data_IF_803584268255
#
_entry.id   IF_803584268255
#
_cell.length_a   1.000
_cell.length_b   1.000
_cell.length_c   1.000
_cell.angle_alpha   90.00
_cell.angle_beta   90.00
_cell.angle_gamma   90.00
#
_symmetry.space_group_name_H-M   'P 1'
#
loop_
_entity.id
_entity.type
_entity.pdbx_description
1 polymer ?
#
# COMPACT_ATOMS: atom_id res chain seq x y z
N UNK A 1 -46.73 18.13 -26.80
CA UNK A 1 -45.52 18.02 -26.96
C UNK A 1 -44.88 19.08 -26.48
N UNK A 2 -43.82 18.81 -25.05
CA UNK A 2 -43.16 20.34 -24.74
C UNK A 2 -41.98 19.42 -24.38
N UNK A 3 -40.91 19.79 -25.74
CA UNK A 3 -39.83 19.54 -25.46
C UNK A 3 -38.88 20.24 -24.82
N UNK A 4 -39.04 19.93 -23.83
CA UNK A 4 -38.15 20.85 -22.25
C UNK A 4 -35.99 20.79 -23.24
N UNK A 5 -35.99 20.87 -23.90
CA UNK A 5 -34.46 21.14 -24.50
C UNK A 5 -33.21 22.23 -23.48
N UNK A 6 -33.22 21.21 -22.31
CA UNK A 6 -32.37 21.70 -21.36
C UNK A 6 -31.15 22.52 -22.12
N UNK A 7 -31.81 23.82 -21.79
CA UNK A 7 -30.53 25.17 -22.80
C UNK A 7 -29.43 25.22 -21.46
N UNK A 8 -28.73 23.97 -21.58
CA UNK A 8 -27.71 23.87 -20.57
C UNK A 8 -26.64 25.41 -20.56
N UNK A 9 -27.25 26.22 -20.00
CA UNK A 9 -26.09 27.45 -20.32
C UNK A 9 -25.05 27.28 -20.30
N UNK A 10 -23.88 27.71 -21.13
CA UNK A 10 -22.47 27.54 -21.40
C UNK A 10 -21.76 27.69 -19.70
N UNK A 11 -21.87 28.62 -18.97
CA UNK A 11 -21.95 28.17 -18.18
C UNK A 11 -21.45 26.81 -17.06
N UNK A 12 -22.82 26.28 -17.35
CA UNK A 12 -22.68 25.14 -16.75
C UNK A 12 -21.80 23.66 -17.51
N UNK A 13 -21.74 24.09 -18.57
CA UNK A 13 -20.73 23.25 -19.23
C UNK A 13 -19.07 23.19 -18.84
N UNK A 14 -18.67 24.51 -18.86
CA UNK A 14 -17.31 25.23 -17.97
C UNK A 14 -17.14 24.62 -16.83
N UNK A 15 -18.03 24.91 -16.20
CA UNK A 15 -17.73 24.68 -14.42
C UNK A 15 -18.16 22.84 -14.38
N UNK A 16 -18.65 22.26 -15.11
CA UNK A 16 -18.70 20.84 -15.21
C UNK A 16 -17.14 20.32 -15.75
N UNK A 17 -16.85 20.81 -17.06
CA UNK A 17 -15.43 20.47 -17.21
C UNK A 17 -14.70 20.33 -16.29
N UNK A 18 -14.12 22.23 -15.37
CA UNK A 18 -13.51 22.04 -14.54
C UNK A 18 -13.93 21.28 -13.47
N UNK A 19 -14.57 21.13 -13.14
CA UNK A 19 -14.76 20.04 -12.11
C UNK A 19 -14.25 18.43 -12.49
N UNK A 20 -14.24 17.72 -13.79
CA UNK A 20 -14.36 16.76 -14.24
C UNK A 20 -12.70 16.52 -14.28
N UNK A 21 -11.92 17.57 -14.63
CA UNK A 21 -10.40 17.86 -14.41
C UNK A 21 -9.56 17.62 -13.19
N UNK A 22 -10.33 18.38 -12.48
CA UNK A 22 -10.10 18.54 -11.06
C UNK A 22 -9.75 16.50 -10.53
N UNK A 23 -11.19 16.25 -10.54
CA UNK A 23 -11.10 14.84 -10.42
C UNK A 23 -10.47 13.87 -10.63
N UNK A 24 -9.62 14.04 -12.17
CA UNK A 24 -9.61 13.35 -12.31
C UNK A 24 -7.79 13.46 -12.13
N UNK A 25 -7.42 14.69 -12.11
CA UNK A 25 -6.16 14.72 -11.05
C UNK A 25 -5.91 14.79 -9.99
N UNK A 26 -6.77 14.86 -9.08
CA UNK A 26 -7.13 14.34 -7.97
C UNK A 26 -6.95 12.45 -8.07
N UNK A 27 -7.75 12.05 -8.99
CA UNK A 27 -7.87 10.17 -8.78
C UNK A 27 -6.12 9.86 -9.09
N UNK A 28 -5.55 10.49 -10.18
CA UNK A 28 -4.10 10.12 -10.82
C UNK A 28 -3.40 10.38 -9.35
N UNK A 29 -3.29 11.20 -8.69
CA UNK A 29 -3.15 11.65 -7.38
C UNK A 29 -2.84 10.40 -6.12
N UNK A 30 -3.92 10.17 -6.56
CA UNK A 30 -4.47 9.30 -4.72
C UNK A 30 -4.21 7.74 -5.21
N UNK A 31 -4.42 7.51 -6.21
CA UNK A 31 -3.94 5.90 -7.17
C UNK A 31 -2.44 6.09 -7.10
N UNK A 32 -1.71 6.98 -7.55
CA UNK A 32 -0.16 6.79 -7.41
C UNK A 32 0.77 6.66 -5.80
N UNK A 33 -0.32 7.52 -4.81
CA UNK A 33 0.44 7.45 -3.59
C UNK A 33 -0.24 5.82 -3.03
N UNK A 34 -1.60 5.36 -3.43
CA UNK A 34 -1.67 4.43 -2.41
C UNK A 34 -0.85 3.02 -3.19
N UNK A 35 -0.18 2.96 -4.35
CA UNK A 35 -0.01 1.66 -4.59
C UNK A 35 1.80 1.95 -3.87
N UNK A 36 2.54 3.21 -3.71
CA UNK A 36 3.43 3.14 -2.98
C UNK A 36 2.89 2.93 -1.10
N UNK A 37 2.18 3.74 -0.55
CA UNK A 37 1.93 3.16 0.93
C UNK A 37 1.17 1.54 0.99
N UNK A 38 0.83 0.85 -0.14
CA UNK A 38 0.54 -0.69 0.06
C UNK A 38 1.93 -1.48 0.53
N UNK A 39 3.03 -0.75 -0.55
CA UNK A 39 4.32 -1.31 -0.36
C UNK A 39 4.94 -0.89 0.74
N UNK A 40 5.12 0.24 1.38
CA UNK A 40 5.33 0.09 2.54
C UNK A 40 5.09 -0.31 3.95
N UNK A 41 3.57 -0.85 3.78
CA UNK A 41 3.15 -1.12 5.05
C UNK A 41 3.36 -2.73 4.87
N UNK A 42 3.72 -3.08 3.40
CA UNK A 42 4.03 -5.10 3.55
C UNK A 42 5.23 -5.04 4.06
N UNK A 43 6.40 -4.00 4.34
CA UNK A 43 7.66 -4.36 5.13
C UNK A 43 7.00 -5.38 6.42
N UNK A 44 8.32 -6.04 6.84
CA UNK A 44 8.51 -7.17 7.77
C UNK A 44 9.05 -6.38 8.73
N UNK A 45 9.79 -5.24 8.44
CA UNK A 45 10.37 -4.65 9.59
C UNK A 45 8.92 -3.74 10.47
N UNK A 46 7.77 -3.30 9.64
CA UNK A 46 6.90 -2.62 10.55
C UNK A 46 6.00 -3.37 11.22
N UNK A 47 6.58 -4.35 10.97
CA UNK A 47 5.16 -5.61 11.79
C UNK A 47 6.54 -5.66 13.50
N UNK A 48 7.60 -5.34 13.15
CA UNK A 48 8.41 -5.94 14.16
C UNK A 48 8.74 -6.86 13.96
N UNK A 49 9.33 -7.58 12.53
CA UNK A 49 9.79 -8.63 12.20
C UNK A 49 10.96 -8.52 11.58
N UNK A 50 12.03 -9.84 11.66
CA UNK A 50 12.84 -9.72 10.64
C UNK A 50 13.16 -10.56 9.38
N UNK A 51 13.65 -9.83 8.15
CA UNK A 51 13.60 -11.42 7.32
C UNK A 51 14.96 -11.66 7.16
N UNK A 52 14.70 -13.36 6.83
CA UNK A 52 15.53 -14.25 6.73
C UNK A 52 15.26 -15.11 6.14
N UNK A 53 16.18 -16.15 5.55
CA UNK A 53 15.49 -17.35 5.16
C UNK A 53 15.02 -18.37 5.53
N UNK A 54 15.49 -18.17 7.23
CA UNK A 54 14.70 -19.46 7.97
C UNK A 54 14.32 -18.52 9.43
N UNK A 55 13.21 -19.04 10.19
CA UNK A 55 13.04 -18.33 10.94
C UNK A 55 13.59 -19.29 12.74
N UNK A 56 14.55 -18.49 13.52
CA UNK A 56 15.28 -19.38 14.58
C UNK A 56 17.01 -19.41 14.03
N UNK A 57 17.20 -19.02 13.11
CA UNK A 57 18.52 -19.08 12.79
C UNK A 57 19.07 -17.60 13.09
N UNK A 58 18.37 -16.59 13.38
CA UNK A 58 18.66 -15.19 13.65
C UNK A 58 19.05 -15.03 15.12
N UNK A 59 19.99 -15.02 15.70
CA UNK A 59 20.65 -14.45 16.62
C UNK A 59 20.74 -12.98 16.68
N UNK A 60 19.13 -12.29 16.70
CA UNK A 60 19.38 -10.84 16.93
C UNK A 60 18.89 -10.23 18.48
N UNK A 61 20.29 -10.52 19.39
CA UNK A 61 19.85 -10.23 20.70
C UNK A 61 18.59 -11.28 21.13
N UNK A 62 18.48 -11.03 22.81
CA UNK A 62 17.93 -11.55 23.45
C UNK A 62 16.17 -11.68 22.77
N UNK A 63 16.06 -11.61 21.78
CA UNK A 63 14.57 -11.98 21.13
C UNK A 63 14.80 -12.90 20.24
N UNK A 64 13.79 -14.11 20.43
CA UNK A 64 13.18 -15.04 19.86
C UNK A 64 12.30 -14.72 18.41
N UNK A 65 12.88 -14.97 17.14
CA UNK A 65 12.18 -14.78 16.30
C UNK A 65 11.81 -16.07 15.40
N UNK A 66 10.72 -16.36 16.02
CA UNK A 66 10.22 -18.17 15.58
C UNK A 66 9.07 -18.12 14.58
N UNK A 67 8.42 -17.13 14.70
CA UNK A 67 7.16 -17.59 14.25
C UNK A 67 7.34 -16.41 12.62
N UNK A 68 7.20 -17.59 11.77
CA UNK A 68 6.74 -16.70 10.38
C UNK A 68 5.36 -16.32 10.00
N UNK A 69 5.66 -15.14 8.90
CA UNK A 69 4.49 -14.62 8.48
C UNK A 69 4.79 -14.95 7.39
N UNK A 70 3.65 -16.09 6.50
CA UNK A 70 3.78 -16.33 5.28
C UNK A 70 3.37 -15.32 4.46
N UNK A 71 1.98 -14.23 4.65
CA UNK A 71 1.49 -13.02 4.30
C UNK A 71 2.53 -11.97 4.02
N UNK A 72 3.72 -11.76 4.20
CA UNK A 72 4.69 -10.58 3.76
C UNK A 72 5.90 -11.40 3.22
N UNK A 73 6.03 -11.10 1.85
CA UNK A 73 7.48 -11.21 1.03
C UNK A 73 8.19 -10.06 1.54
N UNK A 74 9.28 -10.48 2.06
CA UNK A 74 10.58 -9.47 2.23
C UNK A 74 12.00 -10.59 1.19
N UNK A 75 12.60 -9.35 0.99
CA UNK A 75 13.97 -9.74 0.27
C UNK A 75 15.07 -9.66 1.14
N UNK A 76 15.87 -10.63 0.92
CA UNK A 76 17.28 -10.81 1.44
C UNK A 76 17.92 -9.56 0.88
N UNK A 77 18.94 -9.58 1.32
CA UNK A 77 20.19 -8.15 0.78
C UNK A 77 20.93 -8.84 -0.35
N UNK A 78 20.96 -10.47 -0.71
CA UNK A 78 21.43 -11.34 -1.97
C UNK A 78 20.17 -11.20 -3.27
N UNK A 79 18.86 -10.66 -2.63
CA UNK A 79 18.04 -10.16 -3.29
C UNK A 79 17.01 -12.13 -3.39
N UNK A 80 17.75 -12.51 -2.96
CA UNK A 80 16.77 -14.35 -2.45
C UNK A 80 15.38 -13.94 -2.00
N UNK A 81 14.16 -14.36 -2.48
CA UNK A 81 13.20 -14.99 -1.29
C UNK A 81 12.93 -14.92 -0.26
N UNK A 82 12.94 -14.13 1.06
CA UNK A 82 12.61 -14.49 2.59
C UNK A 82 11.26 -14.80 2.95
N UNK A 83 12.09 -14.88 4.53
CA UNK A 83 10.42 -15.40 5.33
C UNK A 83 10.74 -14.16 6.39
N UNK A 84 9.41 -13.61 6.40
CA UNK A 84 9.46 -12.20 7.32
C UNK A 84 9.06 -13.36 8.89
N UNK A 85 10.24 -13.24 10.00
CA UNK A 85 10.09 -13.85 11.60
C UNK A 85 9.31 -12.70 11.82
N UNK A 86 8.42 -13.03 12.78
CA UNK A 86 7.76 -12.15 13.48
C UNK A 86 8.20 -12.25 15.51
N UNK A 87 8.90 -11.74 16.35
CA UNK A 87 9.00 -11.51 17.44
C UNK A 87 7.97 -12.57 18.52
N UNK A 88 8.12 -13.69 18.94
CA UNK A 88 7.85 -14.58 20.25
C UNK A 88 7.65 -13.13 20.92
N UNK A 89 5.82 -12.87 21.49
CA UNK A 89 5.29 -12.00 22.42
C UNK A 89 5.48 -12.94 23.29
N UNK A 90 6.37 -13.62 24.06
CA UNK A 90 6.29 -14.50 25.85
C UNK A 90 5.41 -13.14 26.34
N UNK A 91 3.79 -14.06 26.44
CA UNK A 91 3.00 -13.48 27.28
C UNK A 91 3.21 -13.65 29.31
#
# INVERSE_FOLDING_TARGET
MNKKGVEISMNVIIIAAIGLMVLVVLSAIFLGRIGVFSQSTADCSIQGGICAERCGDIDVGSEDYLTPNPSIKCKLPDGEPGVCCLKVATQ
#
